data_IF_697333660945
#
_entry.id   IF_697333660945
#
_cell.length_a   1.000
_cell.length_b   1.000
_cell.length_c   1.000
_cell.angle_alpha   90.00
_cell.angle_beta   90.00
_cell.angle_gamma   90.00
#
_symmetry.space_group_name_H-M   'P 1'
#
loop_
_entity.id
_entity.type
_entity.pdbx_description
1 polymer ?
#
# COMPACT_ATOMS: atom_id res chain seq x y z
N UNK A 1 -13.20 -16.49 11.42
CA UNK A 1 -14.28 -16.10 12.47
C UNK A 1 -14.54 -14.61 11.34
N UNK A 2 -15.46 -13.97 11.56
CA UNK A 2 -15.66 -12.22 10.61
C UNK A 2 -14.92 -11.63 11.23
N UNK A 3 -13.87 -10.90 10.41
CA UNK A 3 -12.38 -9.88 10.41
C UNK A 3 -13.34 -8.77 11.26
N UNK A 4 -12.59 -8.54 12.16
CA UNK A 4 -13.36 -6.99 12.51
C UNK A 4 -13.55 -5.81 11.69
N UNK A 5 -14.31 -5.30 11.53
CA UNK A 5 -14.12 -3.67 11.09
C UNK A 5 -13.57 -2.62 11.38
N UNK A 6 -12.97 -2.95 12.60
CA UNK A 6 -11.63 -2.55 13.38
C UNK A 6 -10.20 -2.58 12.78
N UNK A 7 -10.06 -2.98 12.06
CA UNK A 7 -8.70 -3.34 11.13
C UNK A 7 -7.78 -2.23 10.60
N UNK A 8 -7.18 -1.74 10.76
CA UNK A 8 -6.53 -1.13 9.22
C UNK A 8 -6.28 -1.98 7.99
N UNK A 9 -6.86 -1.11 6.71
CA UNK A 9 -7.05 -1.69 5.77
C UNK A 9 -5.60 -2.51 5.45
N UNK A 10 -3.87 -2.38 5.03
CA UNK A 10 -3.74 -3.20 5.30
C UNK A 10 -3.25 -4.29 6.43
N UNK A 11 -3.67 -4.46 7.37
CA UNK A 11 -4.15 -5.68 8.50
C UNK A 11 -5.22 -6.45 7.51
N UNK A 12 -6.49 -6.12 7.39
CA UNK A 12 -7.06 -6.83 6.48
C UNK A 12 -6.72 -7.21 5.36
N UNK A 13 -6.11 -6.59 4.71
CA UNK A 13 -5.36 -7.38 3.30
C UNK A 13 -4.09 -8.37 3.78
N UNK A 14 -3.70 -8.27 4.82
CA UNK A 14 -2.74 -9.34 5.02
C UNK A 14 -3.15 -10.47 5.68
N UNK A 15 -4.60 -10.36 6.52
CA UNK A 15 -5.32 -11.13 6.99
C UNK A 15 -5.72 -12.30 5.61
N UNK A 16 -6.40 -11.32 5.03
CA UNK A 16 -6.89 -12.08 3.92
C UNK A 16 -6.37 -12.77 2.68
N UNK A 17 -5.00 -12.00 2.56
CA UNK A 17 -3.91 -13.23 1.93
C UNK A 17 -3.37 -14.20 2.56
N UNK A 18 -3.11 -14.19 3.99
CA UNK A 18 -3.12 -15.30 4.30
C UNK A 18 -4.16 -16.54 4.68
N UNK A 19 -4.87 -15.82 4.69
CA UNK A 19 -6.42 -17.34 4.60
C UNK A 19 -6.19 -17.91 3.25
N UNK A 20 -5.77 -17.35 1.86
CA UNK A 20 -5.61 -17.57 0.79
C UNK A 20 -4.61 -18.42 0.53
N UNK A 21 -3.45 -18.27 1.13
CA UNK A 21 -2.43 -19.30 1.50
C UNK A 21 -3.18 -20.49 1.77
N UNK A 22 -3.19 -20.20 3.22
CA UNK A 22 -3.95 -21.59 3.73
C UNK A 22 -5.12 -22.16 3.05
N UNK A 23 -6.03 -22.05 2.23
CA UNK A 23 -6.99 -22.67 1.62
C UNK A 23 -6.84 -22.97 -0.25
N UNK A 24 -5.74 -22.13 -0.08
CA UNK A 24 -5.49 -22.50 -1.95
C UNK A 24 -3.98 -22.51 -2.06
N UNK A 25 -3.07 -23.49 -2.08
CA UNK A 25 -1.71 -23.87 -2.34
C UNK A 25 -1.52 -23.54 -3.22
N UNK A 26 -2.13 -23.59 -4.57
CA UNK A 26 -1.95 -23.06 -5.98
C UNK A 26 -1.74 -21.43 -5.95
N UNK A 27 -2.57 -20.53 -5.06
CA UNK A 27 -2.77 -19.30 -4.69
C UNK A 27 -1.85 -18.83 -4.16
N UNK A 28 -0.93 -19.72 -3.90
CA UNK A 28 0.00 -19.28 -2.40
C UNK A 28 1.26 -18.49 -2.57
N UNK A 29 1.57 -18.60 -3.56
CA UNK A 29 2.79 -17.87 -4.33
C UNK A 29 2.32 -16.08 -4.14
N UNK A 30 1.28 -15.99 -5.49
CA UNK A 30 0.79 -14.46 -5.37
C UNK A 30 0.18 -13.88 -3.98
N UNK A 31 -0.45 -14.88 -3.52
CA UNK A 31 -0.83 -14.69 -1.90
C UNK A 31 0.22 -14.33 -1.31
N UNK A 32 1.15 -15.07 -1.17
CA UNK A 32 2.65 -14.21 -0.58
C UNK A 32 3.23 -12.92 -0.90
N UNK A 33 3.14 -12.64 -2.27
CA UNK A 33 3.42 -11.16 -2.72
C UNK A 33 2.53 -9.95 -2.23
N UNK A 34 1.36 -10.81 -2.15
CA UNK A 34 0.36 -9.80 -1.09
C UNK A 34 0.77 -8.98 0.36
N UNK A 35 0.88 -10.28 0.35
CA UNK A 35 1.39 -9.65 2.21
C UNK A 35 2.62 -9.18 2.01
N UNK A 36 4.11 -9.16 1.42
CA UNK A 36 5.12 -8.67 1.53
C UNK A 36 4.96 -7.61 0.99
N UNK A 37 3.83 -7.28 -0.32
CA UNK A 37 3.70 -5.42 -0.82
C UNK A 37 3.24 -4.96 -0.06
N UNK A 38 2.28 -5.48 1.20
CA UNK A 38 1.26 -4.84 2.36
C UNK A 38 2.36 -4.34 3.24
N UNK A 39 3.19 -5.22 3.63
CA UNK A 39 4.67 -4.84 4.71
C UNK A 39 5.31 -3.82 4.49
N UNK A 40 5.75 -3.88 3.42
CA UNK A 40 6.66 -2.71 2.58
C UNK A 40 5.74 -1.48 2.89
N UNK A 41 4.52 -1.38 2.44
CA UNK A 41 4.21 0.01 2.46
C UNK A 41 3.96 0.28 3.92
N UNK A 42 3.56 -0.44 5.13
CA UNK A 42 3.67 -0.09 6.36
C UNK A 42 4.72 0.19 6.70
N UNK A 43 5.89 -0.36 6.23
CA UNK A 43 7.04 -0.09 6.89
C UNK A 43 7.76 1.44 6.22
N UNK A 44 8.04 1.09 5.07
CA UNK A 44 8.41 2.05 4.26
C UNK A 44 7.76 3.47 4.71
N UNK A 45 6.62 3.60 5.14
CA UNK A 45 6.00 4.61 5.32
C UNK A 45 6.44 6.17 4.56
N UNK A 46 6.49 6.48 2.90
CA UNK A 46 7.50 7.21 2.64
C UNK A 46 7.33 8.48 2.97
N UNK A 47 8.38 9.29 3.82
CA UNK A 47 8.22 10.39 4.07
C UNK A 47 7.79 11.62 2.62
N UNK A 48 7.36 12.90 2.91
CA UNK A 48 6.78 13.70 1.50
C UNK A 48 8.42 13.69 0.91
N UNK A 49 9.19 13.63 1.19
CA UNK A 49 10.60 13.75 0.24
C UNK A 49 10.83 12.41 -0.82
N UNK A 50 10.46 11.10 -0.35
CA UNK A 50 10.83 10.30 -0.94
C UNK A 50 9.43 9.96 -1.61
N UNK A 51 8.31 10.60 -1.39
CA UNK A 51 7.30 10.56 -2.84
C UNK A 51 7.49 11.58 -3.20
N UNK A 52 7.59 12.56 -3.19
CA UNK A 52 8.27 14.27 -4.16
C UNK A 52 9.09 13.20 -4.74
N UNK A 53 10.35 12.35 -4.45
CA UNK A 53 11.59 11.92 -5.46
C UNK A 53 10.93 10.93 -6.14
N UNK A 54 9.97 9.99 -6.34
CA UNK A 54 9.48 8.90 -6.38
C UNK A 54 8.49 9.60 -7.83
N UNK A 55 7.94 10.93 -7.38
CA UNK A 55 7.00 11.20 -8.55
C UNK A 55 8.27 12.36 -9.48
N UNK A 56 9.32 12.74 -9.01
CA UNK A 56 10.07 13.21 -10.05
C UNK A 56 11.03 12.38 -11.14
N UNK A 57 11.02 10.91 -10.24
CA UNK A 57 11.47 10.10 -11.36
C UNK A 57 10.48 9.13 -11.94
N UNK A 58 9.01 9.60 -11.96
CA UNK A 58 8.29 8.21 -12.59
C UNK A 58 7.59 9.34 -13.62
N UNK A 59 7.55 10.60 -13.39
CA UNK A 59 6.63 11.51 -14.14
C UNK A 59 7.44 12.67 -14.87
N UNK A 60 8.02 12.90 -16.03
CA UNK A 60 8.98 13.95 -16.49
C UNK A 60 7.58 14.78 -16.69
N UNK A 61 8.17 15.90 -15.58
CA UNK A 61 7.99 17.17 -15.60
C UNK A 61 6.26 17.61 -15.90
N UNK A 62 5.64 17.16 -14.66
CA UNK A 62 4.13 17.37 -14.52
C UNK A 62 3.94 19.05 -14.49
N UNK A 63 2.66 19.74 -14.44
CA UNK A 63 2.39 21.26 -13.98
C UNK A 63 2.73 21.10 -12.29
N UNK A 64 3.22 22.33 -12.06
CA UNK A 64 3.73 22.16 -10.43
C UNK A 64 2.18 21.82 -9.29
N UNK A 65 1.00 22.05 -10.11
CA UNK A 65 -0.15 21.96 -9.05
C UNK A 65 -0.62 20.76 -9.23
N UNK A 66 -0.36 19.95 -10.71
CA UNK A 66 -0.62 18.22 -10.65
C UNK A 66 0.24 17.50 -9.59
N UNK A 67 1.52 18.06 -9.68
CA UNK A 67 2.86 17.22 -8.80
C UNK A 67 2.21 17.17 -7.54
N UNK A 68 1.69 18.74 -7.02
CA UNK A 68 1.50 18.29 -5.68
C UNK A 68 0.11 17.71 -5.32
N UNK A 69 -0.86 17.63 -6.38
CA UNK A 69 -2.11 16.81 -6.36
C UNK A 69 -1.96 15.36 -5.98
N UNK A 70 -1.04 15.43 -6.76
CA UNK A 70 -0.35 13.61 -6.71
C UNK A 70 0.28 13.28 -5.57
N UNK A 71 1.37 14.23 -4.94
CA UNK A 71 2.01 13.41 -3.66
C UNK A 71 1.18 13.94 -2.75
N UNK A 72 0.28 14.92 -2.42
CA UNK A 72 -0.65 15.04 -1.42
C UNK A 72 -1.91 13.57 -1.63
N UNK A 73 -2.16 13.47 -2.96
CA UNK A 73 -2.83 12.02 -2.84
C UNK A 73 -2.44 10.67 -2.70
N UNK A 74 -0.61 10.40 -2.77
CA UNK A 74 0.00 9.42 -2.41
C UNK A 74 -0.30 9.70 -1.00
N UNK A 75 0.38 10.45 -0.19
CA UNK A 75 0.29 10.44 0.66
C UNK A 75 -0.85 10.22 1.65
N UNK A 76 -1.99 11.04 1.15
CA UNK A 76 -3.66 10.35 1.46
C UNK A 76 -3.55 8.69 1.90
N UNK A 77 -3.24 8.07 0.57
CA UNK A 77 -3.29 6.88 0.27
C UNK A 77 -2.88 6.36 1.49
N UNK A 78 -1.65 6.45 1.68
CA UNK A 78 -0.33 5.87 2.80
C UNK A 78 -1.40 5.78 3.77
N UNK A 79 -1.68 7.13 4.31
CA UNK A 79 -2.50 7.46 5.72
C UNK A 79 -3.84 6.55 6.19
N UNK A 80 -4.49 6.06 4.42
CA UNK A 80 -5.80 5.48 4.59
C UNK A 80 -5.24 4.05 4.43
N UNK A 81 -4.23 3.57 4.26
CA UNK A 81 -3.95 2.08 3.88
C UNK A 81 -3.05 1.80 6.28
N UNK A 82 -3.22 3.08 6.96
CA UNK A 82 -3.05 2.52 8.25
C UNK A 82 -4.07 2.75 8.85
N UNK A 83 -4.74 3.63 8.38
CA UNK A 83 -6.20 3.82 9.52
C UNK A 83 -7.10 2.80 9.21
#
# INVERSE_FOLDING_TARGET
MPIAPDAAPLDHIIELANGIIDECPSCAGTASEIVMWANEIREHRPSREELTALVDATCPGPPADQRTLLIDGLRAFVRFAET
#
